data_IF_005992843062
#
_entry.id   IF_005992843062
#
_cell.length_a   1.000
_cell.length_b   1.000
_cell.length_c   1.000
_cell.angle_alpha   90.00
_cell.angle_beta   90.00
_cell.angle_gamma   90.00
#
_symmetry.space_group_name_H-M   'P 1'
#
loop_
_entity.id
_entity.type
_entity.pdbx_description
1 polymer ?
#
# COMPACT_ATOMS: atom_id res chain seq x y z
N UNK A 1 -16.49 76.91 -4.55
CA UNK A 1 -15.34 76.21 -3.83
C UNK A 1 -16.02 74.84 -3.59
N UNK A 2 -15.63 74.01 -4.27
CA UNK A 2 -15.62 72.71 -4.65
C UNK A 2 -14.45 72.04 -3.91
N UNK A 3 -15.27 71.32 -2.49
CA UNK A 3 -14.18 70.23 -1.99
C UNK A 3 -13.85 69.19 -2.48
N UNK A 4 -13.29 68.78 -2.39
CA UNK A 4 -12.43 67.29 -2.97
C UNK A 4 -12.61 66.11 -1.95
N UNK A 5 -13.61 65.36 -2.40
CA UNK A 5 -13.28 64.28 -1.53
C UNK A 5 -12.11 62.71 -1.90
N UNK A 6 -11.70 62.41 -0.56
CA UNK A 6 -10.84 61.90 -0.77
C UNK A 6 -11.08 60.91 -0.44
N UNK A 7 -11.28 59.48 -1.07
CA UNK A 7 -11.27 58.36 -1.03
C UNK A 7 -9.94 57.22 -0.54
N UNK A 8 -10.76 56.69 0.51
CA UNK A 8 -9.69 56.08 1.30
C UNK A 8 -9.44 54.71 0.63
N UNK A 9 -7.93 54.75 0.39
CA UNK A 9 -7.17 53.40 -0.21
C UNK A 9 -7.56 52.55 0.85
N UNK A 10 -8.16 51.31 0.51
CA UNK A 10 -8.23 50.10 1.67
C UNK A 10 -7.22 49.22 1.38
N UNK A 11 -6.53 49.02 2.33
CA UNK A 11 -5.22 48.31 2.37
C UNK A 11 -5.37 47.49 2.45
N UNK A 12 -5.19 46.45 1.02
CA UNK A 12 -5.31 44.90 1.12
C UNK A 12 -3.74 44.20 1.78
N UNK A 13 -3.84 43.75 2.83
CA UNK A 13 -2.97 42.72 3.52
C UNK A 13 -2.39 41.87 2.60
N UNK A 14 -1.31 41.39 2.26
CA UNK A 14 -0.59 40.56 1.45
C UNK A 14 -0.35 38.91 1.99
N UNK A 15 -1.28 38.33 1.32
CA UNK A 15 -1.70 36.88 1.79
C UNK A 15 0.01 36.39 1.41
N UNK A 16 -0.11 35.72 2.87
CA UNK A 16 1.41 35.11 2.93
C UNK A 16 1.69 34.03 2.40
N UNK A 17 2.91 34.18 1.52
CA UNK A 17 3.28 32.89 0.52
C UNK A 17 2.76 31.32 1.17
N UNK A 18 2.38 30.37 1.12
CA UNK A 18 2.03 29.20 1.37
C UNK A 18 3.40 28.65 1.27
N UNK A 19 3.31 27.05 1.71
CA UNK A 19 4.43 26.36 1.56
C UNK A 19 4.64 25.71 -0.12
N UNK A 20 5.73 25.93 -0.36
CA UNK A 20 5.66 25.33 -1.99
C UNK A 20 5.59 24.01 -1.90
N UNK A 21 4.93 23.97 -3.18
CA UNK A 21 4.41 22.27 -3.68
C UNK A 21 5.07 21.68 -4.25
N UNK A 22 5.88 21.08 -4.03
CA UNK A 22 7.30 20.22 -4.78
C UNK A 22 6.37 19.25 -5.67
N UNK A 23 6.46 20.06 -7.20
CA UNK A 23 5.97 19.11 -8.85
C UNK A 23 6.61 18.08 -8.61
N UNK A 24 6.17 16.72 -9.53
CA UNK A 24 6.71 15.62 -9.45
C UNK A 24 7.57 15.60 -11.04
N UNK A 25 8.68 15.30 -10.79
CA UNK A 25 9.71 14.76 -11.62
C UNK A 25 9.80 13.89 -12.67
N UNK A 26 10.44 13.67 -14.01
CA UNK A 26 10.63 12.82 -14.41
C UNK A 26 11.51 11.58 -13.11
N UNK A 27 12.45 11.84 -12.72
CA UNK A 27 13.74 11.51 -12.25
C UNK A 27 13.05 10.85 -11.02
N UNK A 28 11.57 11.33 -10.10
CA UNK A 28 11.77 11.15 -8.93
C UNK A 28 10.44 10.13 -9.42
N UNK A 29 9.77 9.68 -10.94
CA UNK A 29 9.11 8.77 -11.17
C UNK A 29 9.83 7.72 -11.45
N UNK A 30 11.07 7.79 -11.61
CA UNK A 30 12.41 6.79 -12.09
C UNK A 30 12.68 5.88 -10.88
N UNK A 31 12.95 6.57 -9.61
CA UNK A 31 13.82 6.44 -8.00
C UNK A 31 12.14 6.06 -7.68
N UNK A 32 11.20 6.29 -7.79
CA UNK A 32 9.65 5.35 -7.39
C UNK A 32 9.82 4.10 -7.82
N UNK A 33 10.00 3.53 -9.21
CA UNK A 33 9.72 2.54 -9.65
C UNK A 33 11.04 1.71 -9.05
N UNK A 34 12.23 2.42 -9.33
CA UNK A 34 13.27 1.45 -8.90
C UNK A 34 13.07 0.85 -7.74
N UNK A 35 13.10 1.63 -6.93
CA UNK A 35 13.01 1.78 -4.85
C UNK A 35 11.62 0.75 -4.65
N UNK A 36 10.10 0.68 -5.64
CA UNK A 36 9.40 -0.42 -5.77
C UNK A 36 9.54 -1.29 -6.20
N UNK A 37 10.33 -1.43 -6.86
CA UNK A 37 10.99 -3.02 -8.06
C UNK A 37 12.18 -3.85 -6.88
N UNK A 38 12.21 -3.19 -5.82
CA UNK A 38 13.27 -3.62 -4.85
C UNK A 38 12.24 -3.92 -3.45
N UNK A 39 11.28 -3.70 -3.77
CA UNK A 39 10.11 -4.22 -2.17
C UNK A 39 10.22 -3.41 -1.06
N UNK A 40 10.54 -2.01 -1.68
CA UNK A 40 10.64 -1.18 0.36
C UNK A 40 9.02 -0.54 -0.11
N UNK A 41 8.57 -0.19 1.58
CA UNK A 41 7.82 0.26 1.58
C UNK A 41 6.89 1.41 0.68
N UNK A 42 6.08 2.37 0.82
CA UNK A 42 5.52 3.68 0.62
C UNK A 42 6.46 4.66 1.53
N UNK A 43 6.30 4.59 3.15
CA UNK A 43 7.62 5.47 3.89
C UNK A 43 8.89 5.32 3.17
N UNK A 44 9.38 4.22 2.84
CA UNK A 44 10.99 4.30 3.14
C UNK A 44 11.19 4.81 1.58
N UNK A 45 10.06 4.58 0.75
CA UNK A 45 10.08 5.90 -0.87
C UNK A 45 10.07 7.20 -0.25
N UNK A 46 8.41 7.37 0.30
CA UNK A 46 8.54 9.04 0.18
C UNK A 46 9.90 9.41 1.58
N UNK A 47 10.40 8.58 2.19
CA UNK A 47 11.91 9.17 3.47
C UNK A 47 12.92 9.83 2.04
N UNK A 48 13.31 8.53 0.93
CA UNK A 48 14.00 8.62 -0.16
C UNK A 48 13.65 9.80 -1.29
N UNK A 49 12.76 10.39 -1.60
CA UNK A 49 12.78 11.22 -2.28
C UNK A 49 12.60 12.89 -1.04
N UNK A 50 12.62 12.57 0.11
CA UNK A 50 12.51 14.28 0.90
C UNK A 50 11.18 14.58 1.06
N UNK A 51 10.47 13.39 0.99
CA UNK A 51 8.44 14.08 1.22
C UNK A 51 7.91 13.58 2.00
N UNK A 52 6.81 14.16 2.46
CA UNK A 52 6.02 13.01 3.40
C UNK A 52 5.08 11.86 2.50
N UNK A 53 4.75 10.96 3.57
CA UNK A 53 4.08 9.86 3.05
C UNK A 53 2.65 10.60 2.27
N UNK A 54 1.88 11.75 3.24
CA UNK A 54 1.02 11.78 2.44
C UNK A 54 1.10 12.17 1.23
N UNK A 55 2.34 13.35 0.93
CA UNK A 55 2.26 13.90 -0.10
C UNK A 55 2.74 12.69 -1.71
N UNK A 56 3.35 11.46 -1.07
CA UNK A 56 3.78 10.25 -1.81
C UNK A 56 2.08 9.68 -2.65
N UNK A 57 1.24 9.11 -1.53
CA UNK A 57 0.01 9.01 -1.47
C UNK A 57 -0.82 9.54 -2.65
N UNK A 58 -0.51 11.20 -2.28
CA UNK A 58 -1.71 12.08 -3.45
C UNK A 58 -0.66 11.75 -5.10
N UNK A 59 0.79 11.69 -4.79
CA UNK A 59 1.30 11.42 -6.22
C UNK A 59 1.06 10.13 -7.19
N UNK A 60 0.73 8.91 -6.76
CA UNK A 60 0.38 8.07 -6.81
C UNK A 60 -0.72 8.06 -7.28
N UNK A 61 -1.77 8.88 -7.11
CA UNK A 61 -3.33 8.91 -7.86
C UNK A 61 -2.84 9.34 -9.15
N UNK A 62 -1.50 9.99 -9.65
CA UNK A 62 -1.22 10.62 -10.61
C UNK A 62 -0.78 8.91 -11.74
N UNK A 63 -1.99 9.05 -13.12
CA UNK A 63 -1.40 7.66 -13.62
C UNK A 63 0.06 7.35 -13.82
N UNK A 64 0.71 8.32 -14.18
CA UNK A 64 2.47 8.44 -14.52
C UNK A 64 3.50 7.82 -12.94
N UNK A 65 2.76 8.34 -11.87
CA UNK A 65 3.19 7.47 -10.68
C UNK A 65 2.48 6.08 -10.33
N UNK A 66 1.32 6.33 -10.21
CA UNK A 66 1.06 5.35 -9.69
C UNK A 66 1.24 3.89 -11.20
N UNK A 67 1.22 3.82 -12.21
CA UNK A 67 2.24 3.08 -13.01
C UNK A 67 3.20 3.06 -12.71
N UNK A 68 4.16 3.68 -12.63
CA UNK A 68 5.67 3.40 -12.50
C UNK A 68 5.58 2.35 -10.65
N UNK A 69 5.29 3.10 -10.17
CA UNK A 69 5.23 2.19 -8.71
C UNK A 69 5.08 0.75 -9.01
N UNK A 70 3.14 0.80 -9.97
CA UNK A 70 2.67 -0.48 -9.89
C UNK A 70 3.70 -1.78 -10.55
N UNK A 71 4.34 -0.82 -11.98
CA UNK A 71 5.86 -1.70 -12.59
C UNK A 71 7.08 -2.00 -12.02
N UNK A 72 7.04 -1.49 -10.84
CA UNK A 72 8.09 -1.50 -9.62
C UNK A 72 7.79 -2.69 -8.64
N UNK A 73 6.28 -2.99 -8.26
CA UNK A 73 5.87 -3.86 -7.34
C UNK A 73 5.52 -5.05 -8.41
N UNK A 74 5.42 -5.20 -9.33
CA UNK A 74 5.47 -6.76 -10.65
C UNK A 74 7.07 -6.85 -10.51
N UNK A 75 7.61 -6.29 -10.80
CA UNK A 75 9.57 -6.46 -10.81
C UNK A 75 9.81 -7.43 -9.43
N UNK A 76 9.65 -6.54 -8.22
CA UNK A 76 9.60 -7.31 -7.15
C UNK A 76 8.96 -8.67 -6.99
N UNK A 77 7.62 -8.81 -7.27
CA UNK A 77 6.90 -10.10 -7.40
C UNK A 77 7.74 -10.80 -7.84
N UNK A 78 8.38 -10.64 -9.28
CA UNK A 78 7.99 -11.20 -10.23
C UNK A 78 9.92 -12.15 -9.67
N UNK A 79 10.69 -11.16 -8.83
CA UNK A 79 11.94 -11.56 -8.44
C UNK A 79 11.65 -12.50 -7.15
N UNK A 80 11.27 -11.85 -6.69
CA UNK A 80 10.20 -13.29 -5.85
C UNK A 80 9.64 -14.21 -5.66
N UNK A 81 8.97 -14.75 -6.79
CA UNK A 81 8.32 -15.52 -7.73
C UNK A 81 9.26 -16.99 -8.37
N UNK A 82 9.96 -15.70 -9.00
CA UNK A 82 11.85 -16.85 -9.39
C UNK A 82 12.68 -17.58 -8.65
N UNK A 83 12.78 -16.77 -7.39
CA UNK A 83 13.27 -16.91 -6.28
C UNK A 83 12.81 -18.51 -5.60
N UNK A 84 11.79 -18.33 -5.40
CA UNK A 84 10.98 -19.50 -5.04
C UNK A 84 11.12 -20.56 -5.83
N UNK A 85 10.61 -20.48 -7.34
CA UNK A 85 10.52 -21.37 -8.32
C UNK A 85 12.22 -22.56 -8.24
N UNK A 86 13.46 -21.58 -7.91
CA UNK A 86 14.27 -21.78 -7.88
C UNK A 86 14.47 -22.88 -6.72
N UNK A 87 14.29 -22.22 -5.58
CA UNK A 87 14.39 -22.84 -4.00
C UNK A 87 13.17 -24.62 -4.29
N UNK A 88 12.22 -24.69 -5.09
CA UNK A 88 11.41 -25.54 -5.64
C UNK A 88 12.00 -26.54 -6.55
N UNK A 89 12.71 -25.79 -7.45
CA UNK A 89 13.29 -27.03 -8.50
C UNK A 89 14.74 -27.18 -7.90
N UNK A 90 15.29 -26.64 -7.04
CA UNK A 90 16.91 -27.11 -6.36
C UNK A 90 16.70 -28.91 -5.92
N UNK A 91 16.92 -29.65 -7.15
CA UNK A 91 16.40 -30.96 -6.62
C UNK A 91 17.64 -32.04 -5.83
N UNK A 92 18.92 -31.02 -5.65
CA UNK A 92 19.53 -31.67 -4.84
C UNK A 92 20.57 -31.47 -3.07
N UNK A 93 20.14 -32.58 -2.44
CA UNK A 93 20.22 -33.12 -1.54
C UNK A 93 21.67 -32.42 -0.63
N UNK A 94 22.22 -31.58 -1.40
CA UNK A 94 23.50 -30.56 -1.09
C UNK A 94 22.99 -29.34 -0.86
N UNK A 95 22.15 -28.54 -1.42
CA UNK A 95 22.13 -27.66 -1.26
C UNK A 95 20.44 -26.90 -1.08
N UNK A 96 20.01 -27.60 0.10
CA UNK A 96 18.87 -26.98 0.94
C UNK A 96 18.56 -25.75 0.79
N UNK A 97 17.77 -25.06 0.37
CA UNK A 97 17.71 -23.92 1.04
C UNK A 97 16.97 -23.10 2.21
N UNK A 98 17.79 -23.09 3.19
CA UNK A 98 17.29 -22.96 4.58
C UNK A 98 16.39 -22.46 4.41
N UNK A 99 15.23 -22.99 5.55
CA UNK A 99 14.17 -23.22 5.60
C UNK A 99 13.22 -21.94 6.25
N UNK A 100 14.49 -20.75 6.34
CA UNK A 100 14.01 -19.61 6.80
C UNK A 100 14.17 -18.50 5.40
N UNK A 101 14.68 -18.85 4.33
CA UNK A 101 14.71 -18.21 2.80
C UNK A 101 13.67 -18.69 2.51
N UNK A 102 13.02 -19.95 2.42
CA UNK A 102 11.63 -20.60 1.72
C UNK A 102 10.61 -19.78 2.54
N UNK A 103 10.46 -19.35 3.53
CA UNK A 103 9.37 -18.81 4.94
C UNK A 103 9.71 -17.51 4.56
N UNK A 104 10.92 -16.61 4.62
CA UNK A 104 10.71 -15.21 3.91
C UNK A 104 10.33 -14.91 2.79
N UNK A 105 10.33 -15.89 1.65
CA UNK A 105 9.49 -15.61 0.06
C UNK A 105 8.09 -15.70 0.55
N UNK A 106 7.49 -17.04 1.18
CA UNK A 106 6.17 -16.59 1.22
C UNK A 106 5.56 -15.81 2.12
N UNK A 107 6.20 -15.63 2.80
CA UNK A 107 5.65 -14.00 3.60
C UNK A 107 6.12 -13.37 3.48
N UNK A 108 6.64 -13.01 2.44
CA UNK A 108 6.31 -11.44 1.24
C UNK A 108 5.34 -11.80 0.57
N UNK A 109 5.33 -12.98 -0.16
CA UNK A 109 4.21 -13.32 -0.91
C UNK A 109 2.63 -13.29 -0.50
N UNK A 110 2.50 -13.67 0.80
CA UNK A 110 1.04 -13.26 1.16
C UNK A 110 1.66 -11.97 2.13
N UNK A 111 2.04 -11.25 2.41
CA UNK A 111 2.10 -9.92 3.00
C UNK A 111 1.98 -8.97 2.09
N UNK A 112 2.41 -9.20 0.85
CA UNK A 112 3.09 -7.87 -0.20
C UNK A 112 2.55 -7.86 -1.49
N UNK A 113 2.57 -9.01 -2.50
CA UNK A 113 1.81 -9.68 -3.23
C UNK A 113 0.36 -10.46 -3.32
N UNK A 114 0.00 -10.29 -1.91
CA UNK A 114 -1.82 -10.72 -1.84
C UNK A 114 -2.08 -12.39 -1.79
N UNK A 115 -0.64 -12.68 -1.98
CA UNK A 115 -1.52 -14.14 -2.02
C UNK A 115 -1.91 -14.87 -1.45
N UNK A 116 -3.44 -15.70 -1.45
CA UNK A 116 -4.09 -16.48 -0.59
C UNK A 116 -4.59 -17.93 -1.22
N UNK A 117 -4.17 -18.48 0.10
CA UNK A 117 -4.45 -19.74 -0.24
C UNK A 117 -6.69 -19.89 0.10
N UNK A 118 -6.88 -20.39 -1.26
CA UNK A 118 -8.43 -20.64 -1.16
C UNK A 118 -8.43 -22.00 -0.37
N UNK A 119 -9.58 -21.60 0.70
CA UNK A 119 -10.07 -22.88 1.89
C UNK A 119 -10.44 -23.89 0.61
N UNK A 120 -10.15 -25.25 1.00
CA UNK A 120 -11.09 -26.29 0.38
C UNK A 120 -12.36 -26.47 1.02
N UNK A 121 -13.16 -26.08 0.59
CA UNK A 121 -14.74 -26.46 1.35
C UNK A 121 -15.22 -27.89 1.35
N UNK A 122 -14.54 -28.32 3.28
CA UNK A 122 -14.88 -29.85 3.06
C UNK A 122 -16.56 -29.54 3.28
N UNK A 123 -16.92 -30.30 2.33
CA UNK A 123 -18.85 -30.63 2.64
C UNK A 123 -18.65 -31.47 3.93
N UNK A 124 -19.12 -30.63 5.00
CA UNK A 124 -19.50 -31.54 5.98
C UNK A 124 -21.34 -30.85 6.08
N UNK A 125 -21.23 -32.41 5.37
CA UNK A 125 -23.19 -32.67 6.17
C UNK A 125 -23.50 -31.89 7.57
N UNK A 126 -24.06 -31.54 8.01
CA UNK A 126 -23.84 -30.12 9.06
C UNK A 126 -25.38 -31.30 9.71
N UNK A 127 -25.04 -31.87 10.27
CA UNK A 127 -26.53 -32.67 10.97
C UNK A 127 -26.84 -31.28 11.98
N UNK A 128 -28.39 -31.03 11.49
CA UNK A 128 -28.77 -29.84 11.96
C UNK A 128 -29.13 -29.78 13.86
N UNK A 129 -28.24 -29.11 13.75
CA UNK A 129 -28.16 -28.85 15.76
C UNK A 129 -29.34 -27.96 16.27
N UNK A 130 -30.71 -28.31 16.69
CA UNK A 130 -31.41 -28.00 16.94
C UNK A 130 -31.35 -27.63 18.73
N UNK A 131 -31.29 -26.12 18.40
CA UNK A 131 -30.79 -25.21 20.00
C UNK A 131 -32.63 -24.89 20.15
N UNK A 132 -32.73 -25.91 21.42
CA UNK A 132 -33.93 -25.07 22.49
C UNK A 132 -33.48 -24.31 23.44
N UNK A 133 -34.32 -23.35 22.97
CA UNK A 133 -34.13 -21.84 24.29
C UNK A 133 -35.64 -22.36 24.68
N UNK A 134 -35.67 -22.63 26.29
CA UNK A 134 -37.01 -22.36 27.05
C UNK A 134 -37.16 -21.40 27.35
N UNK A 135 -38.91 -20.83 27.19
CA UNK A 135 -39.69 -19.46 27.72
C UNK A 135 -39.03 -19.86 29.21
N UNK A 136 -38.53 -18.62 29.57
CA UNK A 136 -38.43 -18.46 31.14
C UNK A 136 -39.77 -17.54 30.94
N UNK A 137 -40.34 -18.11 31.60
CA UNK A 137 -42.11 -17.74 32.42
C UNK A 137 -41.75 -15.98 33.28
N UNK A 138 -41.17 -15.34 32.81
CA UNK A 138 -41.09 -13.84 33.54
C UNK A 138 -42.33 -12.45 32.69
N UNK A 139 -43.55 -13.37 33.46
CA UNK A 139 -44.68 -12.76 32.63
C UNK A 139 -46.19 -13.09 33.62
N UNK A 140 -45.76 -14.27 34.61
CA UNK A 140 -47.14 -14.46 34.85
C UNK A 140 -46.87 -14.07 36.10
N UNK A 141 -47.64 -12.63 36.79
CA UNK A 141 -47.79 -12.17 37.62
C UNK A 141 -49.34 -11.60 37.87
#
# INVERSE_FOLDING_TARGET
MAKASATAKEKVTPIRPGRPVKEVLDDDIRVIEKLAGRGLKLDDIACALDISSSTLDRWLKLDEVGNAYKRGRAIATDAMTSRLWDIAMSDDGEGKPTKQATAAVFFWLKCQAGWTEKPKEEVQSQAQVIVYVPDNQRGAA
#
